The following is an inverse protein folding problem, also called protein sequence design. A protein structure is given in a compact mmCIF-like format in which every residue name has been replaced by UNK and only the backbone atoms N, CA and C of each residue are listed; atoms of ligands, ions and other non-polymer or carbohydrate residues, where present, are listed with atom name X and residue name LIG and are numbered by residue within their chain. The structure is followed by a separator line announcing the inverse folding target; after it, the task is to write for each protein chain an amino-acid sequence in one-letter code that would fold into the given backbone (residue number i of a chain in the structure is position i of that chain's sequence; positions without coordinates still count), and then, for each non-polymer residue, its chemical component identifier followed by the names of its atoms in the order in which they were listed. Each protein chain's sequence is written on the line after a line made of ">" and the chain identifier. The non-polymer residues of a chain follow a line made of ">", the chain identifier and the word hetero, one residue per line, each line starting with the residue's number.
data_IF_004660072778
#
_entry.id   IF_004660072778
#
_cell.length_a   1.000
_cell.length_b   1.000
_cell.length_c   1.000
_cell.angle_alpha   90.00
_cell.angle_beta   90.00
_cell.angle_gamma   90.00
#
_symmetry.space_group_name_H-M   'P 1'
#
loop_
_entity.id
_entity.type
_entity.pdbx_description
1 polymer ?
#
# COMPACT_ATOMS: atom_id res chain seq x y z
N UNK A 1 -11.30 -22.29 30.51
CA UNK A 1 -11.68 -21.24 30.94
C UNK A 1 -10.87 -20.18 31.87
N UNK A 2 -10.53 -20.25 32.92
CA UNK A 2 -9.92 -19.92 34.25
C UNK A 2 -8.43 -19.24 33.43
N UNK A 3 -7.55 -19.93 32.61
CA UNK A 3 -6.42 -20.11 32.10
C UNK A 3 -6.52 -18.77 31.24
N UNK A 4 -7.31 -18.41 30.49
CA UNK A 4 -7.90 -17.42 29.68
C UNK A 4 -7.92 -16.31 30.25
N UNK A 5 -8.56 -16.56 31.21
CA UNK A 5 -9.11 -14.82 32.27
C UNK A 5 -7.38 -14.36 32.65
N UNK A 6 -6.72 -15.72 33.27
CA UNK A 6 -5.42 -15.17 33.81
C UNK A 6 -4.30 -14.83 32.87
N UNK A 7 -4.34 -15.18 31.79
CA UNK A 7 -3.64 -14.29 30.47
C UNK A 7 -4.31 -13.04 30.36
N UNK A 8 -5.91 -12.80 30.36
CA UNK A 8 -6.12 -11.34 30.86
C UNK A 8 -5.81 -10.78 31.60
N UNK A 9 -5.58 -11.10 32.71
CA UNK A 9 -5.32 -10.38 33.89
C UNK A 9 -4.15 -10.06 34.08
N UNK A 10 -2.86 -11.16 32.98
CA UNK A 10 -1.48 -10.91 33.26
C UNK A 10 -1.37 -9.67 31.73
N UNK A 11 -2.21 -9.10 31.05
CA UNK A 11 -1.82 -8.14 29.74
C UNK A 11 -1.09 -9.01 28.38
N UNK A 12 -1.28 -10.37 28.80
CA UNK A 12 -0.99 -11.29 28.15
C UNK A 12 -2.22 -12.25 26.66
N UNK A 13 -2.90 -11.31 26.98
CA UNK A 13 -4.51 -11.71 25.93
C UNK A 13 -4.21 -10.50 25.01
N UNK A 14 -4.09 -11.92 23.79
CA UNK A 14 -4.14 -11.30 22.56
C UNK A 14 -5.78 -11.02 21.91
N UNK A 15 -5.80 -9.96 21.37
CA UNK A 15 -7.52 -9.77 21.23
C UNK A 15 -7.52 -10.34 19.88
N UNK A 16 -8.92 -10.73 19.72
CA UNK A 16 -9.87 -11.52 18.55
C UNK A 16 -8.94 -11.19 16.93
N UNK A 17 -8.90 -9.87 17.59
CA UNK A 17 -8.87 -8.86 16.15
C UNK A 17 -7.66 -8.77 15.49
N UNK A 18 -6.45 -9.36 16.69
CA UNK A 18 -4.95 -8.85 16.13
C UNK A 18 -4.88 -10.41 15.81
N UNK A 19 -5.30 -11.49 15.41
CA UNK A 19 -5.20 -12.68 14.55
C UNK A 19 -5.52 -12.82 13.46
N UNK A 20 -5.65 -11.60 13.15
CA UNK A 20 -5.90 -11.12 11.58
C UNK A 20 -6.99 -11.75 10.32
N UNK A 21 -8.02 -12.29 11.04
CA UNK A 21 -9.40 -12.70 10.90
C UNK A 21 -10.43 -11.89 10.59
N UNK A 22 -11.05 -11.63 9.64
CA UNK A 22 -12.24 -10.57 9.64
C UNK A 22 -13.17 -10.60 10.38
N UNK A 23 -13.35 -10.79 11.59
CA UNK A 23 -14.43 -11.30 12.54
C UNK A 23 -15.35 -10.19 12.82
N UNK A 24 -16.32 -10.35 12.82
CA UNK A 24 -17.14 -9.57 12.81
C UNK A 24 -17.30 -8.66 14.26
N UNK A 25 -17.75 -7.29 14.73
CA UNK A 25 -17.32 -6.75 15.88
C UNK A 25 -18.11 -7.36 16.14
N UNK A 26 -19.34 -7.77 16.20
CA UNK A 26 -20.84 -8.27 17.26
C UNK A 26 -20.19 -9.39 17.87
N UNK A 27 -19.59 -10.11 17.55
CA UNK A 27 -19.13 -11.56 17.80
C UNK A 27 -17.87 -10.89 18.70
N UNK A 28 -16.74 -10.38 18.22
CA UNK A 28 -15.69 -9.89 18.84
C UNK A 28 -16.67 -9.28 20.38
N UNK A 29 -17.10 -8.38 20.44
CA UNK A 29 -18.16 -8.21 21.62
C UNK A 29 -18.67 -8.86 22.68
N UNK A 30 -19.81 -10.11 21.75
CA UNK A 30 -19.69 -11.38 22.58
C UNK A 30 -18.87 -11.67 23.25
N UNK A 31 -17.85 -12.15 22.57
CA UNK A 31 -16.46 -12.99 23.34
C UNK A 31 -15.61 -12.06 24.44
N UNK A 32 -15.91 -10.86 24.19
CA UNK A 32 -15.12 -9.59 25.15
C UNK A 32 -16.03 -9.29 26.28
N UNK A 33 -17.24 -9.48 26.41
CA UNK A 33 -18.20 -9.81 27.21
C UNK A 33 -18.01 -11.13 28.25
N UNK A 34 -18.16 -12.13 27.31
CA UNK A 34 -17.57 -13.73 28.74
C UNK A 34 -16.05 -13.53 29.06
N UNK A 35 -15.29 -12.83 28.25
CA UNK A 35 -14.07 -12.52 28.92
C UNK A 35 -13.98 -11.70 29.64
N UNK A 36 -14.66 -10.51 30.47
CA UNK A 36 -15.08 -9.46 31.52
C UNK A 36 -14.21 -10.26 32.72
N UNK A 37 -13.59 -9.23 33.45
CA UNK A 37 -12.84 -9.55 34.71
C UNK A 37 -14.05 -9.53 35.80
N UNK A 38 -14.74 -8.71 35.36
CA UNK A 38 -15.65 -8.59 36.90
C UNK A 38 -16.96 -9.81 36.36
N UNK A 39 -17.47 -10.48 36.72
CA UNK A 39 -18.52 -11.94 36.94
C UNK A 39 -19.67 -11.21 36.40
N UNK A 40 -20.44 -9.84 37.36
CA UNK A 40 -21.30 -8.84 36.87
C UNK A 40 -21.67 -8.37 35.63
N UNK A 41 -20.67 -8.67 34.99
CA UNK A 41 -20.33 -7.73 33.19
C UNK A 41 -20.43 -9.00 32.38
N UNK A 42 -20.28 -10.20 32.98
CA UNK A 42 -20.18 -11.37 32.23
C UNK A 42 -21.65 -11.35 31.74
N UNK A 43 -21.81 -12.54 31.03
CA UNK A 43 -23.13 -13.09 30.98
C UNK A 43 -23.68 -14.24 31.64
N UNK A 44 -24.73 -13.58 32.29
CA UNK A 44 -24.99 -14.21 34.10
C UNK A 44 -25.68 -15.29 33.78
N UNK A 45 -26.15 -16.44 32.45
CA UNK A 45 -26.44 -17.52 32.28
C UNK A 45 -26.14 -17.60 31.39
N UNK A 46 -25.81 -19.32 31.13
CA UNK A 46 -25.91 -19.68 29.72
C UNK A 46 -26.82 -19.81 28.53
N UNK A 47 -28.37 -19.20 29.05
CA UNK A 47 -29.63 -18.66 28.16
C UNK A 47 -29.33 -17.33 27.62
N UNK A 48 -28.38 -16.65 28.24
CA UNK A 48 -28.40 -15.37 27.94
C UNK A 48 -27.18 -14.99 27.09
N UNK A 49 -26.34 -15.73 27.03
CA UNK A 49 -25.17 -16.33 25.96
C UNK A 49 -25.73 -16.62 24.77
N UNK A 50 -26.66 -18.12 25.18
CA UNK A 50 -27.30 -18.52 23.88
C UNK A 50 -28.08 -17.21 22.98
N UNK A 51 -28.60 -16.68 23.52
CA UNK A 51 -29.69 -15.39 22.97
C UNK A 51 -28.58 -14.64 22.65
N UNK A 52 -27.64 -13.82 23.14
CA UNK A 52 -26.75 -13.03 22.09
C UNK A 52 -26.09 -13.84 21.14
N UNK A 53 -25.91 -15.15 20.97
CA UNK A 53 -25.32 -15.76 19.90
C UNK A 53 -26.53 -16.24 18.60
N UNK A 54 -27.34 -16.73 19.19
CA UNK A 54 -28.61 -16.59 18.32
C UNK A 54 -28.94 -15.34 17.81
N UNK A 55 -28.89 -14.27 17.98
CA UNK A 55 -28.99 -12.84 17.56
C UNK A 55 -28.14 -12.52 16.79
N UNK A 56 -26.87 -12.39 17.05
CA UNK A 56 -25.76 -12.71 16.27
C UNK A 56 -26.05 -13.19 14.89
N UNK A 57 -26.58 -14.77 15.08
CA UNK A 57 -26.27 -15.18 13.84
C UNK A 57 -27.56 -14.70 13.02
N UNK A 58 -28.99 -14.61 13.53
CA UNK A 58 -29.80 -13.88 12.90
C UNK A 58 -29.43 -12.89 11.39
N UNK A 59 -28.51 -12.13 12.11
CA UNK A 59 -28.04 -11.14 11.34
C UNK A 59 -26.99 -11.64 10.20
N UNK A 60 -26.61 -12.34 9.86
CA UNK A 60 -25.46 -13.27 9.28
C UNK A 60 -26.55 -14.07 8.18
N UNK A 61 -27.13 -14.93 8.90
CA UNK A 61 -27.68 -16.00 8.51
C UNK A 61 -29.27 -16.27 8.24
N UNK A 62 -29.74 -16.99 7.65
CA UNK A 62 -31.15 -17.31 8.10
C UNK A 62 -31.57 -18.69 8.34
N UNK A 63 -30.00 -19.42 8.22
CA UNK A 63 -30.56 -20.40 9.08
C UNK A 63 -29.99 -20.98 10.39
N UNK A 64 -30.66 -22.07 10.80
CA UNK A 64 -30.80 -22.12 12.22
C UNK A 64 -29.57 -22.82 12.27
N UNK A 65 -29.13 -22.77 14.17
CA UNK A 65 -27.69 -23.57 14.44
C UNK A 65 -27.34 -24.67 14.02
N UNK A 66 -28.58 -25.68 13.84
CA UNK A 66 -28.58 -27.19 14.10
C UNK A 66 -28.17 -26.95 12.62
N UNK A 67 -28.90 -26.72 11.83
CA UNK A 67 -28.47 -26.76 10.29
C UNK A 67 -26.98 -26.11 10.21
N UNK A 68 -26.25 -25.55 10.40
CA UNK A 68 -25.22 -24.99 10.48
C UNK A 68 -24.22 -25.67 10.73
N UNK A 69 -24.45 -26.55 11.79
CA UNK A 69 -23.63 -27.71 12.47
C UNK A 69 -23.49 -28.23 11.55
N UNK A 70 -24.95 -29.00 11.25
CA UNK A 70 -25.11 -30.26 10.52
C UNK A 70 -24.18 -29.91 9.21
N UNK A 71 -24.50 -28.54 8.74
CA UNK A 71 -23.52 -28.66 7.32
C UNK A 71 -21.93 -28.85 7.34
N UNK A 72 -21.99 -27.96 8.50
CA UNK A 72 -20.27 -27.65 8.99
C UNK A 72 -19.56 -29.30 9.09
N UNK A 73 -20.17 -30.14 9.95
CA UNK A 73 -19.95 -31.50 10.08
C UNK A 73 -19.93 -32.54 8.67
N UNK A 74 -21.00 -32.12 7.91
CA UNK A 74 -20.66 -32.87 6.26
C UNK A 74 -19.55 -32.32 5.28
N UNK A 75 -19.66 -31.14 5.66
CA UNK A 75 -18.21 -30.92 4.91
C UNK A 75 -17.70 -29.31 5.69
N UNK A 76 -16.60 -29.82 6.51
CA UNK A 76 -16.24 -28.47 7.13
C UNK A 76 -15.17 -27.69 6.43
N UNK A 77 -15.16 -27.88 4.68
CA UNK A 77 -14.78 -26.94 3.93
C UNK A 77 -15.31 -26.35 2.70
N UNK A 78 -16.81 -26.43 3.07
CA UNK A 78 -17.93 -25.92 2.15
C UNK A 78 -18.66 -25.06 3.41
N UNK A 79 -18.05 -25.12 4.52
CA UNK A 79 -18.88 -23.92 5.67
C UNK A 79 -19.09 -22.58 4.92
N UNK A 80 -19.99 -22.07 4.09
CA UNK A 80 -20.18 -20.81 4.08
C UNK A 80 -19.51 -19.55 4.51
N UNK A 81 -18.66 -18.76 3.12
CA UNK A 81 -18.15 -17.99 4.50
C UNK A 81 -19.01 -16.84 4.59
N UNK A 82 -19.02 -16.16 5.40
CA UNK A 82 -20.79 -15.42 6.27
C UNK A 82 -20.90 -13.62 5.26
N UNK A 83 -21.91 -14.93 4.13
CA UNK A 83 -22.06 -13.54 3.58
C UNK A 83 -22.96 -12.67 4.25
N UNK A 84 -21.85 -11.21 4.41
CA UNK A 84 -22.52 -10.56 5.29
C UNK A 84 -23.83 -9.39 4.12
N UNK A 85 -24.89 -9.92 4.56
CA UNK A 85 -26.29 -9.36 4.00
C UNK A 85 -26.11 -7.67 3.76
N UNK A 86 -25.94 -7.11 2.74
CA UNK A 86 -25.43 -5.79 2.57
C UNK A 86 -26.96 -5.49 3.27
N UNK A 87 -26.38 -4.78 4.29
CA UNK A 87 -27.36 -3.86 5.56
C UNK A 87 -28.18 -3.34 5.42
N UNK A 88 -27.84 -2.29 4.16
CA UNK A 88 -28.88 -1.45 3.64
C UNK A 88 -28.23 -1.77 1.91
N UNK A 89 -29.06 -1.51 1.17
CA UNK A 89 -28.78 -1.14 0.05
C UNK A 89 -28.26 0.68 -0.52
N UNK A 90 -26.63 0.15 -0.16
CA UNK A 90 -25.89 1.65 -0.38
C UNK A 90 -26.54 2.32 -1.21
N UNK A 91 -26.65 2.46 -2.77
CA UNK A 91 -27.22 3.22 -3.68
C UNK A 91 -28.45 3.80 -3.21
N UNK A 92 -29.20 3.45 -2.36
CA UNK A 92 -30.41 3.97 -1.82
C UNK A 92 -30.11 5.16 -1.34
N UNK A 93 -29.33 5.08 -0.15
CA UNK A 93 -28.71 6.08 0.91
C UNK A 93 -27.61 7.12 0.08
N UNK A 94 -27.15 6.64 -0.55
CA UNK A 94 -25.99 7.65 -1.66
C UNK A 94 -27.13 8.27 -1.85
N UNK A 95 -28.37 8.11 -2.64
CA UNK A 95 -29.05 9.12 -4.07
C UNK A 95 -30.06 9.62 -2.55
N UNK A 96 -30.35 9.56 -1.58
CA UNK A 96 -31.42 10.61 -1.14
C UNK A 96 -29.96 11.18 0.12
N UNK A 97 -28.66 11.31 0.12
CA UNK A 97 -28.15 11.85 0.58
C UNK A 97 -27.92 13.33 -0.21
N UNK A 98 -27.72 12.55 -1.59
CA UNK A 98 -27.41 13.52 -2.76
C UNK A 98 -28.34 14.89 -2.97
N UNK A 99 -30.12 13.88 -3.26
CA UNK A 99 -31.01 15.02 -3.11
C UNK A 99 -31.20 15.64 -2.59
N UNK A 100 -30.62 15.52 -0.54
CA UNK A 100 -30.72 16.39 0.27
C UNK A 100 -29.89 17.83 0.21
N UNK A 101 -28.71 17.01 0.16
CA UNK A 101 -27.67 18.69 -0.89
C UNK A 101 -27.98 19.31 -1.55
N UNK A 102 -28.42 19.18 -3.07
CA UNK A 102 -29.17 19.32 -3.85
C UNK A 102 -30.19 20.89 -3.07
N UNK A 103 -31.29 19.50 -2.45
CA UNK A 103 -32.44 21.07 -2.14
C UNK A 103 -31.37 21.86 -1.17
N UNK A 104 -30.70 21.61 0.08
CA UNK A 104 -29.96 22.40 0.83
C UNK A 104 -29.30 23.53 -0.22
N UNK A 105 -28.63 22.90 -1.58
CA UNK A 105 -28.15 24.44 -2.18
C UNK A 105 -29.03 25.02 -2.61
N UNK A 106 -30.19 24.39 -3.17
CA UNK A 106 -31.20 25.16 -4.21
C UNK A 106 -32.02 26.24 -2.93
N UNK A 107 -32.13 25.63 -1.58
CA UNK A 107 -32.59 26.88 -0.33
C UNK A 107 -31.30 27.82 -0.68
N UNK A 108 -30.16 27.56 -0.30
CA UNK A 108 -29.15 28.74 0.53
C UNK A 108 -29.44 29.54 -0.66
N UNK A 109 -29.29 29.04 -2.14
CA UNK A 109 -29.62 30.46 -2.98
C UNK A 109 -30.58 30.85 -3.41
N UNK A 110 -31.79 30.43 -2.88
CA UNK A 110 -33.11 31.50 -2.60
C UNK A 110 -33.10 32.05 -1.83
N UNK A 111 -32.38 31.87 -0.48
CA UNK A 111 -32.57 33.22 0.88
C UNK A 111 -31.39 33.83 0.56
N UNK A 112 -29.97 33.64 0.03
CA UNK A 112 -29.58 34.50 0.12
C UNK A 112 -28.80 34.48 -1.85
N UNK A 113 -29.72 35.46 -2.45
CA UNK A 113 -29.27 35.67 -3.86
C UNK A 113 -28.00 36.52 -4.36
N UNK A 114 -27.49 37.23 -3.23
CA UNK A 114 -25.99 38.14 -3.26
C UNK A 114 -24.74 36.81 -3.58
N UNK A 115 -24.74 35.88 -3.16
CA UNK A 115 -24.18 34.37 -3.06
C UNK A 115 -24.07 34.04 -4.30
N UNK A 116 -25.16 34.21 -5.32
CA UNK A 116 -25.51 33.83 -6.70
C UNK A 116 -24.73 34.36 -7.78
N UNK A 117 -24.37 36.08 -7.48
CA UNK A 117 -24.02 36.92 -8.12
C UNK A 117 -22.36 36.20 -8.28
N UNK A 118 -22.01 36.08 -7.00
CA UNK A 118 -20.55 35.64 -7.11
C UNK A 118 -20.01 34.27 -8.11
N UNK A 119 -21.36 33.27 -8.04
CA UNK A 119 -21.27 31.89 -8.18
C UNK A 119 -20.51 32.70 -9.95
N UNK A 120 -21.67 33.24 -10.36
CA UNK A 120 -21.71 33.85 -12.06
C UNK A 120 -20.34 34.50 -12.69
N UNK A 121 -19.58 35.11 -12.03
CA UNK A 121 -18.38 35.51 -11.88
C UNK A 121 -17.61 34.63 -11.82
N UNK A 122 -17.08 33.58 -10.63
CA UNK A 122 -16.15 32.17 -10.54
C UNK A 122 -16.41 31.67 -12.31
N UNK A 123 -17.56 31.00 -12.12
CA UNK A 123 -17.75 30.32 -13.19
C UNK A 123 -17.32 30.58 -14.62
N UNK A 124 -17.92 31.81 -15.09
CA UNK A 124 -17.17 32.60 -16.17
C UNK A 124 -15.52 32.76 -16.31
N UNK A 125 -14.88 32.94 -15.30
CA UNK A 125 -13.09 32.76 -15.24
C UNK A 125 -12.76 31.17 -15.41
N UNK A 126 -13.54 29.73 -14.62
CA UNK A 126 -13.13 28.81 -15.29
C UNK A 126 -13.59 28.50 -16.51
N UNK A 127 -14.36 28.51 -17.16
CA UNK A 127 -14.60 28.19 -18.61
C UNK A 127 -13.78 28.87 -19.55
N UNK A 128 -13.47 30.37 -19.63
CA UNK A 128 -12.73 30.79 -20.18
C UNK A 128 -10.90 30.29 -20.03
N UNK A 129 -10.87 29.91 -19.04
CA UNK A 129 -9.50 29.58 -18.59
C UNK A 129 -9.20 27.69 -19.87
N UNK A 130 -10.15 27.33 -20.01
CA UNK A 130 -9.94 26.24 -20.94
C UNK A 130 -9.60 26.74 -22.60
N UNK A 131 -9.57 28.13 -22.68
CA UNK A 131 -9.19 28.17 -24.23
C UNK A 131 -8.12 29.17 -24.14
N UNK A 132 -7.00 28.76 -24.89
CA UNK A 132 -6.14 29.79 -25.91
C UNK A 132 -4.47 29.84 -24.65
N UNK A 133 -3.47 29.43 -25.53
CA UNK A 133 -2.84 29.22 -26.72
C UNK A 133 -1.53 28.51 -26.92
N UNK A 134 -1.48 27.61 -27.67
CA UNK A 134 0.01 27.75 -28.33
C UNK A 134 1.10 27.82 -27.61
N UNK A 135 1.34 26.69 -27.20
CA UNK A 135 2.66 26.27 -26.85
C UNK A 135 4.16 26.87 -27.86
N UNK A 136 4.48 27.84 -27.26
CA UNK A 136 6.04 28.31 -27.94
C UNK A 136 6.63 27.23 -27.58
N UNK A 137 7.96 26.96 -28.00
CA UNK A 137 8.86 25.81 -27.99
C UNK A 137 9.77 27.05 -26.81
N UNK A 138 10.13 26.25 -25.67
CA UNK A 138 10.65 26.38 -24.74
C UNK A 138 12.06 26.02 -25.07
N UNK A 139 12.76 26.99 -25.93
CA UNK A 139 14.46 27.25 -26.07
C UNK A 139 15.55 26.44 -24.67
N UNK A 140 16.21 25.69 -24.89
CA UNK A 140 17.45 24.88 -23.98
C UNK A 140 18.20 26.05 -23.37
N UNK A 141 17.99 25.94 -22.06
CA UNK A 141 19.17 26.76 -21.19
C UNK A 141 20.56 25.80 -21.36
N UNK A 142 21.21 26.55 -22.21
CA UNK A 142 22.55 26.88 -21.65
C UNK A 142 23.78 26.00 -21.19
N UNK A 143 24.49 25.29 -22.10
CA UNK A 143 26.16 24.83 -21.65
C UNK A 143 26.32 25.20 -20.54
N UNK A 144 26.38 24.52 -19.23
CA UNK A 144 27.83 24.57 -18.20
C UNK A 144 29.02 23.74 -18.64
N UNK A 145 30.09 24.06 -18.08
CA UNK A 145 31.17 23.99 -18.14
C UNK A 145 31.69 22.95 -17.49
N UNK A 146 31.91 21.97 -18.21
CA UNK A 146 32.83 20.89 -18.07
C UNK A 146 34.50 21.12 -17.19
N UNK A 147 34.53 21.23 -15.89
CA UNK A 147 35.81 21.19 -15.44
C UNK A 147 36.60 19.47 -15.39
N UNK A 148 37.76 19.96 -16.37
CA UNK A 148 38.65 18.35 -16.13
C UNK A 148 39.28 18.19 -14.97
N UNK A 149 39.21 16.76 -14.54
CA UNK A 149 40.25 16.60 -13.64
C UNK A 149 40.86 14.91 -14.09
N UNK A 150 42.05 14.86 -13.63
CA UNK A 150 43.09 14.09 -14.65
C UNK A 150 43.14 12.76 -15.01
N UNK A 151 43.61 12.41 -16.08
CA UNK A 151 44.11 11.23 -16.85
C UNK A 151 44.70 10.32 -16.04
N UNK A 152 43.93 9.44 -15.28
CA UNK A 152 44.90 7.81 -15.12
C UNK A 152 45.07 6.84 -16.32
N UNK A 153 46.43 6.87 -16.69
CA UNK A 153 47.08 6.03 -18.04
C UNK A 153 46.65 4.34 -17.62
N UNK A 154 45.67 4.15 -18.69
CA UNK A 154 45.64 2.73 -19.07
C UNK A 154 46.33 2.56 -20.38
N UNK A 155 47.53 1.80 -20.15
CA UNK A 155 48.09 0.93 -21.33
C UNK A 155 47.73 0.27 -22.11
N UNK A 156 48.43 0.37 -23.41
CA UNK A 156 48.07 -0.02 -24.35
C UNK A 156 48.39 -1.23 -24.81
N UNK A 157 47.26 -2.07 -25.17
CA UNK A 157 47.78 -3.56 -25.65
C UNK A 157 47.39 -3.29 -27.25
N UNK A 158 48.01 -3.14 -28.17
CA UNK A 158 47.50 -3.53 -29.41
C UNK A 158 47.51 -4.98 -29.94
N UNK A 159 46.22 -5.63 -30.39
CA UNK A 159 46.28 -6.68 -31.17
C UNK A 159 45.54 -6.04 -32.54
N UNK A 160 45.85 -5.49 -33.51
CA UNK A 160 45.25 -5.63 -35.13
C UNK A 160 45.54 -6.92 -35.24
N UNK A 161 44.07 -7.21 -36.62
CA UNK A 161 44.14 -8.25 -37.54
C UNK A 161 42.69 -8.28 -37.80
N UNK A 162 42.73 -7.19 -39.36
CA UNK A 162 42.84 -8.09 -40.28
C UNK A 162 41.48 -8.75 -40.96
N UNK A 163 40.68 -7.76 -41.86
CA UNK A 163 39.81 -8.16 -42.92
C UNK A 163 39.92 -9.24 -43.46
N UNK A 164 38.78 -9.62 -43.48
CA UNK A 164 37.99 -10.72 -44.55
C UNK A 164 36.86 -10.29 -44.57
N UNK A 165 36.56 -9.93 -46.26
CA UNK A 165 35.24 -10.25 -46.86
C UNK A 165 34.83 -11.53 -47.29
N UNK A 166 34.00 -11.67 -47.35
CA UNK A 166 33.07 -13.08 -47.49
C UNK A 166 31.36 -12.87 -47.04
N UNK A 167 30.50 -13.67 -47.85
CA UNK A 167 29.65 -13.53 -48.85
C UNK A 167 28.06 -13.21 -47.70
N UNK A 168 26.88 -12.64 -48.90
CA UNK A 168 25.63 -12.82 -48.49
C UNK A 168 24.85 -14.13 -47.91
N UNK A 169 24.40 -14.08 -46.58
CA UNK A 169 23.48 -15.14 -45.88
C UNK A 169 22.60 -14.42 -46.06
N UNK A 170 21.08 -15.32 -46.96
CA UNK A 170 20.22 -15.22 -46.96
C UNK A 170 19.23 -15.11 -45.69
N UNK A 171 18.74 -13.87 -45.58
CA UNK A 171 17.51 -13.36 -44.83
C UNK A 171 16.61 -14.22 -44.83
N UNK A 172 17.09 -15.48 -44.89
CA UNK A 172 15.67 -16.54 -44.04
C UNK A 172 15.17 -16.19 -42.99
N UNK A 173 13.95 -14.74 -43.24
CA UNK A 173 12.58 -14.21 -42.35
C UNK A 173 12.14 -15.81 -41.61
N UNK A 174 13.19 -16.01 -40.40
CA UNK A 174 12.26 -17.32 -39.64
C UNK A 174 10.90 -17.04 -38.66
N UNK A 175 10.07 -17.03 -39.71
CA UNK A 175 8.54 -16.60 -38.78
C UNK A 175 8.75 -17.89 -37.87
N UNK A 176 9.35 -18.00 -36.82
CA UNK A 176 8.84 -18.30 -35.33
C UNK A 176 7.42 -17.91 -35.16
N UNK A 177 6.86 -18.84 -35.30
CA UNK A 177 5.84 -18.67 -34.50
C UNK A 177 5.99 -18.36 -32.91
N UNK A 178 4.61 -17.38 -32.57
CA UNK A 178 5.35 -16.99 -31.22
C UNK A 178 4.72 -18.25 -30.00
N UNK A 179 6.28 -18.59 -29.41
CA UNK A 179 5.70 -19.34 -28.60
C UNK A 179 4.67 -19.13 -27.19
N UNK A 180 3.49 -19.80 -27.14
CA UNK A 180 2.30 -18.95 -26.05
C UNK A 180 3.51 -19.43 -24.58
N UNK A 181 3.77 -18.53 -24.42
CA UNK A 181 5.01 -17.97 -23.17
C UNK A 181 3.71 -17.68 -22.29
N UNK A 182 3.70 -18.58 -20.84
CA UNK A 182 2.66 -17.40 -19.43
C UNK A 182 2.90 -16.29 -19.54
N UNK A 183 2.83 -15.55 -19.47
CA UNK A 183 2.96 -13.45 -19.09
C UNK A 183 3.25 -13.37 -17.94
N UNK A 184 2.47 -14.50 -16.99
CA UNK A 184 3.24 -14.23 -15.48
C UNK A 184 4.38 -14.58 -15.16
N UNK A 185 4.99 -15.92 -15.58
CA UNK A 185 5.85 -16.86 -15.54
C UNK A 185 7.02 -16.00 -15.99
N UNK A 186 7.06 -15.11 -17.12
CA UNK A 186 7.52 -14.66 -18.01
C UNK A 186 8.46 -12.98 -17.03
N UNK A 187 7.05 -12.48 -16.75
CA UNK A 187 7.13 -11.68 -16.08
C UNK A 187 7.81 -11.57 -14.58
N UNK A 188 7.75 -12.25 -13.75
CA UNK A 188 8.76 -12.82 -12.62
C UNK A 188 9.42 -13.13 -12.84
N UNK A 189 10.04 -13.93 -13.78
CA UNK A 189 11.42 -13.91 -14.38
C UNK A 189 12.38 -12.90 -14.70
N UNK A 190 11.63 -11.90 -15.48
CA UNK A 190 12.11 -10.97 -15.98
C UNK A 190 12.56 -9.56 -14.44
N UNK A 191 12.02 -9.87 -13.75
CA UNK A 191 11.72 -8.86 -12.24
C UNK A 191 12.62 -9.70 -11.68
N UNK A 192 13.34 -11.05 -11.66
CA UNK A 192 14.26 -11.81 -10.58
C UNK A 192 15.79 -11.41 -11.52
N UNK A 193 15.50 -10.87 -13.05
CA UNK A 193 16.97 -11.16 -13.49
C UNK A 193 16.69 -9.14 -13.64
N UNK A 194 16.10 -8.59 -12.78
CA UNK A 194 16.48 -6.93 -12.61
C UNK A 194 15.83 -6.49 -14.26
N UNK A 195 15.16 -6.73 -14.80
CA UNK A 195 14.93 -6.58 -16.33
C UNK A 195 13.18 -6.12 -15.88
N UNK A 196 13.05 -4.71 -15.13
CA UNK A 196 12.11 -4.56 -14.90
C UNK A 196 11.15 -3.90 -15.90
N UNK A 197 12.35 -3.20 -16.85
CA UNK A 197 11.15 -2.46 -18.07
C UNK A 197 10.60 -3.65 -18.86
N UNK A 198 11.28 -4.62 -19.17
CA UNK A 198 10.88 -5.55 -19.74
C UNK A 198 9.60 -6.80 -19.45
N UNK A 199 9.72 -6.60 -17.81
CA UNK A 199 8.69 -7.42 -16.65
C UNK A 199 7.47 -6.49 -16.96
N UNK A 200 7.74 -5.41 -16.77
CA UNK A 200 6.27 -4.30 -16.70
C UNK A 200 4.96 -4.75 -17.83
N UNK A 201 5.10 -4.85 -19.05
CA UNK A 201 4.01 -5.69 -19.72
C UNK A 201 3.54 -6.74 -19.82
N UNK A 202 4.75 -7.98 -19.29
CA UNK A 202 3.98 -9.33 -19.01
C UNK A 202 3.54 -9.40 -18.11
N UNK A 203 3.71 -8.83 -16.84
CA UNK A 203 2.81 -8.06 -15.38
C UNK A 203 1.32 -7.76 -15.59
N UNK A 204 1.41 -6.40 -16.43
CA UNK A 204 0.07 -6.09 -16.57
C UNK A 204 -0.66 -6.98 -17.90
N UNK A 205 -0.27 -7.43 -18.98
CA UNK A 205 -0.64 -8.26 -19.70
C UNK A 205 -1.61 -9.89 -18.61
N UNK A 206 -0.58 -10.16 -17.78
CA UNK A 206 -1.06 -11.59 -16.98
C UNK A 206 -2.16 -11.04 -15.74
N UNK A 207 -1.92 -9.80 -15.27
CA UNK A 207 -3.18 -8.86 -14.33
C UNK A 207 -4.60 -8.97 -15.03
N UNK A 208 -4.46 -9.00 -16.52
CA UNK A 208 -5.71 -9.32 -17.15
C UNK A 208 -6.50 -10.70 -17.56
N UNK A 209 -5.45 -11.68 -17.13
CA UNK A 209 -6.00 -13.28 -17.00
C UNK A 209 -6.35 -13.30 -15.97
N UNK A 210 -7.40 -14.71 -15.73
CA UNK A 210 -7.54 -15.91 -14.98
C UNK A 210 -6.58 -15.76 -13.84
N UNK A 211 -5.89 -15.09 -12.78
CA UNK A 211 -5.29 -15.42 -11.77
C UNK A 211 -5.95 -15.87 -10.56
N UNK A 212 -5.69 -16.52 -9.70
CA UNK A 212 -5.48 -16.79 -8.34
C UNK A 212 -5.60 -15.84 -7.85
N UNK A 213 -6.19 -15.82 -6.23
CA UNK A 213 -5.59 -14.44 -5.54
C UNK A 213 -4.35 -14.74 -5.10
N UNK A 214 -3.87 -15.58 -4.96
CA UNK A 214 -2.04 -15.44 -4.58
C UNK A 214 -1.48 -14.95 -5.65
N UNK A 215 -1.50 -15.40 -7.18
CA UNK A 215 -0.62 -14.70 -8.31
C UNK A 215 -1.24 -13.79 -8.53
N UNK A 216 -2.40 -13.18 -8.74
CA UNK A 216 -2.78 -11.86 -8.40
C UNK A 216 -1.83 -10.65 -7.52
N UNK A 217 -1.54 -11.39 -6.30
CA UNK A 217 -1.49 -10.58 -5.44
C UNK A 217 0.41 -10.46 -5.78
N UNK A 218 0.94 -11.85 -5.95
CA UNK A 218 2.68 -11.77 -6.43
C UNK A 218 2.71 -10.68 -7.98
N UNK A 219 1.57 -10.82 -8.68
CA UNK A 219 2.10 -10.18 -9.78
C UNK A 219 1.61 -8.62 -9.27
N UNK A 220 1.01 -7.97 -8.61
CA UNK A 220 0.89 -6.79 -8.17
C UNK A 220 1.71 -5.86 -7.38
N UNK A 221 2.36 -7.14 -6.53
CA UNK A 221 3.89 -6.76 -5.71
C UNK A 221 4.94 -6.44 -6.54
N UNK A 222 4.89 -7.35 -7.53
CA UNK A 222 6.20 -7.55 -8.45
C UNK A 222 5.96 -6.51 -9.33
N UNK A 223 4.87 -6.02 -9.90
CA UNK A 223 4.36 -4.35 -10.75
C UNK A 223 5.18 -3.66 -10.58
N UNK A 224 4.63 -3.15 -9.24
CA UNK A 224 4.54 -2.02 -8.40
C UNK A 224 6.30 -2.03 -7.78
N UNK A 225 7.12 -3.25 -7.53
CA UNK A 225 8.46 -3.11 -7.75
C UNK A 225 9.07 -2.57 -9.14
N UNK A 226 8.54 -3.13 -9.85
CA UNK A 226 9.00 -2.90 -11.07
C UNK A 226 8.74 -1.38 -11.45
N UNK A 227 7.35 -1.01 -11.57
CA UNK A 227 6.99 0.50 -11.74
C UNK A 227 8.30 1.47 -10.90
N UNK A 228 8.64 1.25 -9.98
CA UNK A 228 9.39 2.03 -8.68
C UNK A 228 10.66 2.08 -9.51
N UNK A 229 10.94 0.69 -9.75
CA UNK A 229 12.75 0.39 -9.80
C UNK A 229 12.83 1.57 -11.55
N UNK A 230 12.02 1.11 -12.35
CA UNK A 230 11.85 2.39 -13.30
C UNK A 230 11.82 3.23 -13.74
N UNK A 231 11.47 3.69 -12.42
CA UNK A 231 11.08 5.72 -12.50
C UNK A 231 9.69 6.14 -13.12
N UNK A 232 8.63 5.49 -13.22
CA UNK A 232 7.44 5.24 -13.44
C UNK A 232 6.65 5.18 -12.13
N UNK A 233 6.49 6.38 -12.12
CA UNK A 233 6.00 6.83 -10.54
C UNK A 233 4.58 6.58 -10.92
N UNK A 234 3.66 7.09 -11.90
CA UNK A 234 2.05 7.09 -12.41
C UNK A 234 1.40 6.30 -12.22
N UNK A 235 2.54 4.89 -12.78
CA UNK A 235 2.14 3.78 -13.06
C UNK A 235 1.62 2.75 -11.33
N UNK A 236 3.03 3.30 -10.55
CA UNK A 236 3.17 2.74 -9.26
C UNK A 236 2.00 3.77 -8.53
N UNK A 237 1.62 5.07 -8.45
CA UNK A 237 0.28 5.45 -7.86
C UNK A 237 -1.01 4.67 -7.91
N UNK A 238 -0.69 5.16 -9.70
CA UNK A 238 -2.52 4.36 -10.23
C UNK A 238 -2.71 2.63 -9.57
N UNK A 239 -1.64 1.88 -9.01
CA UNK A 239 -1.72 0.06 -8.68
C UNK A 239 -1.69 0.71 -7.11
N UNK A 240 -1.01 1.50 -6.69
CA UNK A 240 -1.78 1.70 -5.11
C UNK A 240 -2.59 1.97 -4.83
N UNK A 241 -3.70 3.11 -5.57
CA UNK A 241 -4.91 3.22 -5.59
C UNK A 241 -5.80 2.37 -5.79
N UNK A 242 -5.58 1.83 -6.13
CA UNK A 242 -6.30 0.53 -6.92
C UNK A 242 -6.43 -0.69 -6.20
N UNK A 243 -5.66 -1.36 -5.56
CA UNK A 243 -5.32 -2.54 -4.96
C UNK A 243 -4.87 -2.31 -3.91
N UNK A 244 -5.29 -3.56 -2.67
CA UNK A 244 -4.58 -3.58 -1.54
C UNK A 244 -4.40 -4.81 -1.46
N UNK A 245 -3.25 -5.20 -0.74
CA UNK A 245 -2.29 -6.55 -0.24
C UNK A 245 -2.34 -6.23 0.98
N UNK A 246 -2.51 -7.04 1.87
CA UNK A 246 -2.59 -6.99 3.42
C UNK A 246 -0.72 -7.71 3.84
N UNK A 247 0.05 -7.26 3.08
CA UNK A 247 1.40 -7.50 3.61
C UNK A 247 2.54 -6.75 3.53
N UNK A 248 3.65 -6.87 4.34
CA UNK A 248 4.31 -5.61 5.00
C UNK A 248 5.66 -5.09 3.80
N UNK A 249 5.69 -5.65 2.43
CA UNK A 249 6.71 -5.50 1.60
C UNK A 249 5.74 -4.74 0.55
N UNK A 250 4.38 -4.80 0.59
CA UNK A 250 3.32 -3.79 -0.56
C UNK A 250 3.49 -2.41 0.15
N UNK A 251 3.18 -2.57 1.49
CA UNK A 251 3.14 -1.39 1.99
C UNK A 251 4.36 -0.86 2.30
N UNK A 252 5.40 -1.33 2.22
CA UNK A 252 7.06 -0.70 2.16
C UNK A 252 6.96 0.03 0.82
N UNK A 253 6.26 -0.61 -0.47
CA UNK A 253 6.31 -0.20 -1.73
C UNK A 253 5.41 1.19 -2.27
N UNK A 254 4.12 0.73 -1.02
CA UNK A 254 2.98 2.35 -1.16
C UNK A 254 3.86 3.35 -0.50
N UNK A 255 4.43 3.25 0.88
CA UNK A 255 5.49 4.14 1.12
C UNK A 255 6.04 4.90 0.54
N UNK A 256 7.35 4.02 0.16
CA UNK A 256 8.25 4.85 -1.36
C UNK A 256 7.27 5.86 -2.59
N UNK A 257 6.09 4.67 -2.69
CA UNK A 257 5.23 5.65 -3.94
C UNK A 257 4.75 7.48 -2.98
N UNK A 258 4.33 7.13 -2.14
CA UNK A 258 3.61 8.43 -1.32
C UNK A 258 4.88 9.15 -1.36
N UNK A 259 5.75 8.82 -0.88
CA UNK A 259 7.02 9.55 -0.63
C UNK A 259 7.69 10.73 -1.95
N UNK A 260 7.23 9.66 -2.98
CA UNK A 260 7.65 10.48 -4.60
C UNK A 260 6.55 11.02 -5.21
N UNK A 261 5.39 11.78 -4.56
CA UNK A 261 4.35 12.35 -4.54
C UNK A 261 4.05 13.16 -3.39
N UNK A 262 5.19 13.54 -2.27
CA UNK A 262 5.04 14.31 -1.59
C UNK A 262 4.13 13.86 -0.38
N UNK A 263 3.06 13.13 -0.44
CA UNK A 263 1.96 12.48 0.63
C UNK A 263 2.37 12.22 1.65
N UNK A 264 2.96 12.89 2.85
CA UNK A 264 4.31 12.24 3.71
C UNK A 264 3.37 11.73 4.61
N UNK A 265 1.72 12.18 5.00
CA UNK A 265 0.89 11.59 6.18
C UNK A 265 0.82 9.98 5.63
N UNK A 266 0.45 9.83 4.76
CA UNK A 266 0.13 7.98 3.80
C UNK A 266 1.51 7.47 4.01
N UNK A 267 2.50 8.52 3.38
CA UNK A 267 3.64 7.71 3.60
C UNK A 267 3.49 6.90 5.03
N UNK A 268 3.45 7.84 6.08
CA UNK A 268 4.67 6.99 7.46
C UNK A 268 3.22 6.62 7.91
N UNK A 269 1.85 6.47 6.97
CA UNK A 269 0.77 5.26 7.67
C UNK A 269 1.14 3.72 6.95
N UNK A 270 1.51 4.16 5.62
CA UNK A 270 2.44 2.71 5.03
C UNK A 270 3.55 2.21 5.90
N UNK A 271 4.47 3.14 6.03
CA UNK A 271 5.70 2.31 6.86
C UNK A 271 5.21 1.95 7.99
N UNK A 272 4.44 2.15 8.84
CA UNK A 272 3.69 1.84 9.93
C UNK A 272 3.23 0.12 10.16
N UNK A 273 2.46 0.32 8.99
CA UNK A 273 2.01 -1.15 8.27
C UNK A 273 3.49 -2.29 7.96
N UNK A 274 3.62 -1.49 7.40
CA UNK A 274 5.06 -2.90 7.34
C UNK A 274 6.49 -2.43 7.90
N UNK A 275 6.07 -1.83 9.19
CA UNK A 275 6.80 -2.43 9.96
C UNK A 275 6.17 -3.52 11.16
N UNK A 276 4.32 -3.58 11.23
CA UNK A 276 3.74 -4.31 11.96
C UNK A 276 3.26 -5.82 11.13
N UNK A 277 3.42 -5.75 10.06
CA UNK A 277 2.87 -6.70 9.11
C UNK A 277 3.64 -7.81 8.72
N UNK A 278 4.13 -8.92 8.27
CA UNK A 278 4.94 -10.10 7.84
C UNK A 278 5.15 -9.55 6.69
N UNK A 279 6.42 -9.94 5.80
CA UNK A 279 6.66 -9.94 4.65
C UNK A 279 6.93 -11.12 3.89
N UNK A 280 6.27 -11.92 2.84
CA UNK A 280 6.25 -12.84 2.30
C UNK A 280 7.81 -12.98 1.40
N UNK A 281 8.27 -11.02 0.95
CA UNK A 281 8.98 -10.94 -0.40
C UNK A 281 10.80 -10.97 0.26
N UNK A 282 10.21 -9.86 1.10
CA UNK A 282 11.64 -9.70 1.90
C UNK A 282 12.33 -9.58 2.96
N UNK A 283 12.42 -10.23 3.53
CA UNK A 283 13.40 -10.44 5.19
C UNK A 283 13.55 -9.11 5.71
N UNK A 284 14.13 -7.99 5.12
CA UNK A 284 14.89 -6.87 5.40
C UNK A 284 13.54 -5.81 5.70
N UNK A 285 12.51 -6.17 5.12
CA UNK A 285 10.77 -5.37 5.27
C UNK A 285 10.98 -4.55 6.02
N UNK A 286 11.18 -5.16 7.79
CA UNK A 286 10.69 -4.05 8.85
C UNK A 286 12.13 -3.07 9.02
N UNK A 287 13.07 -3.29 8.64
CA UNK A 287 14.49 -2.53 8.36
C UNK A 287 14.65 -1.41 7.71
N UNK A 288 14.02 -1.87 6.30
CA UNK A 288 13.71 -0.53 5.26
C UNK A 288 12.64 0.20 5.28
N UNK A 289 11.62 -0.25 6.62
CA UNK A 289 10.34 0.51 6.57
C UNK A 289 10.55 1.13 7.54
N UNK A 290 11.35 0.81 8.82
CA UNK A 290 11.99 1.70 9.61
C UNK A 290 12.75 3.20 9.37
N UNK A 291 13.70 2.67 8.56
CA UNK A 291 15.16 3.28 8.24
C UNK A 291 13.85 4.38 7.30
N UNK A 292 13.11 4.19 6.11
CA UNK A 292 12.51 5.15 5.47
C UNK A 292 10.96 5.98 6.19
N UNK A 293 10.71 5.56 7.27
CA UNK A 293 9.81 6.26 8.32
C UNK A 293 10.92 7.37 8.78
N UNK A 294 11.48 7.49 9.09
CA UNK A 294 12.90 7.67 10.02
C UNK A 294 12.81 9.10 9.01
N UNK A 295 13.14 8.88 7.70
CA UNK A 295 13.65 9.79 6.71
C UNK A 295 12.53 10.42 6.14
N UNK A 296 11.93 9.71 6.16
CA UNK A 296 10.24 10.59 5.35
C UNK A 296 9.92 11.54 7.02
N UNK A 297 10.06 10.98 8.04
CA UNK A 297 9.64 12.00 9.62
C UNK A 297 10.71 13.22 9.19
N UNK A 298 11.79 12.85 8.92
CA UNK A 298 13.59 14.09 8.60
C UNK A 298 12.61 14.98 8.10
N UNK A 299 12.08 14.38 6.89
CA UNK A 299 11.70 15.10 5.65
C UNK A 299 10.28 16.49 5.49
N UNK A 300 9.79 15.84 6.93
CA UNK A 300 8.65 16.69 6.99
C UNK A 300 9.48 17.77 8.08
N UNK A 301 10.71 17.23 9.11
CA UNK A 301 11.14 18.40 9.89
C UNK A 301 11.98 19.76 8.56
N UNK A 302 11.92 19.12 8.20
CA UNK A 302 13.22 19.74 6.94
C UNK A 302 12.10 21.08 6.61
N UNK A 303 11.10 20.79 5.73
CA UNK A 303 9.84 21.40 4.98
C UNK A 303 9.21 22.22 6.27
N UNK A 304 8.78 21.50 7.58
CA UNK A 304 8.27 22.42 8.70
C UNK A 304 8.82 22.52 10.00
N UNK A 305 9.78 23.23 10.09
CA UNK A 305 10.71 23.29 11.78
C UNK A 305 10.08 23.34 12.22
N UNK A 306 9.19 22.65 13.82
CA UNK A 306 8.59 22.47 14.68
C UNK A 306 9.41 21.91 15.87
N UNK A 307 9.18 22.28 17.10
CA UNK A 307 9.28 21.18 18.48
C UNK A 307 8.76 20.02 17.90
N UNK A 308 7.62 19.70 18.04
CA UNK A 308 6.85 18.38 17.48
C UNK A 308 7.36 17.79 16.57
N UNK A 309 7.62 18.19 15.54
CA UNK A 309 8.55 17.57 14.16
C UNK A 309 10.30 16.98 14.66
N UNK A 310 10.44 18.03 15.69
CA UNK A 310 11.95 17.68 15.65
C UNK A 310 11.85 16.58 16.94
N UNK A 311 10.80 16.32 17.76
CA UNK A 311 11.18 15.21 18.63
C UNK A 311 10.60 14.03 17.89
N UNK A 312 9.45 13.74 17.00
CA UNK A 312 8.92 13.02 15.97
C UNK A 312 10.31 12.42 15.30
N UNK A 313 10.93 13.14 14.21
CA UNK A 313 12.16 13.15 13.54
C UNK A 313 13.34 12.20 14.86
N UNK A 314 13.42 13.35 15.37
CA UNK A 314 14.86 12.37 16.80
C UNK A 314 14.35 10.83 17.42
N UNK A 315 12.79 10.85 17.51
CA UNK A 315 12.53 9.76 18.30
C UNK A 315 12.74 8.63 17.22
N UNK A 316 12.50 8.64 15.95
CA UNK A 316 11.86 7.90 14.66
C UNK A 316 13.99 7.36 14.54
N UNK A 317 14.47 8.11 14.46
CA UNK A 317 15.84 8.02 13.98
C UNK A 317 16.54 7.14 15.91
N UNK A 318 16.23 7.31 16.57
CA UNK A 318 16.75 6.24 17.87
C UNK A 318 16.06 5.30 17.82
N UNK A 319 14.66 5.05 17.71
CA UNK A 319 13.94 3.70 17.24
C UNK A 319 14.51 2.90 16.08
N UNK A 320 15.44 3.56 15.17
CA UNK A 320 15.56 2.86 13.78
C UNK A 320 17.85 2.05 14.79
N UNK A 321 18.08 2.92 15.19
CA UNK A 321 19.36 2.48 15.93
C UNK A 321 19.54 1.61 16.86
N UNK A 322 18.12 2.05 18.16
CA UNK A 322 18.12 0.57 19.28
C UNK A 322 17.82 -0.40 18.45
N UNK A 323 16.98 -0.93 16.98
CA UNK A 323 16.57 -1.97 16.84
C UNK A 323 17.69 -2.90 15.47
N UNK A 324 18.40 -2.03 14.73
CA UNK A 324 19.39 -2.27 13.86
C UNK A 324 20.71 -2.24 14.14
N UNK A 325 21.56 -1.13 14.95
CA UNK A 325 22.56 -0.74 15.10
C UNK A 325 23.71 -1.34 16.04
N UNK A 326 23.49 -2.72 16.86
CA UNK A 326 23.89 -3.35 17.90
C UNK A 326 25.55 -3.78 17.30
N UNK A 327 26.15 -3.96 15.84
CA UNK A 327 26.96 -4.92 15.44
C UNK A 327 28.40 -3.55 14.42
N UNK A 328 27.62 -2.65 13.62
CA UNK A 328 28.52 -1.98 13.11
C UNK A 328 28.37 -2.39 11.60
N UNK A 329 29.09 -2.26 10.73
CA UNK A 329 28.67 -0.94 10.24
C UNK A 329 27.93 -0.39 9.10
N UNK A 330 26.72 -0.42 8.86
CA UNK A 330 25.80 -0.30 7.44
C UNK A 330 25.95 1.08 7.54
N UNK A 331 25.74 1.43 6.29
CA UNK A 331 25.54 3.23 5.92
C UNK A 331 24.35 3.58 6.94
N UNK A 332 23.51 2.67 6.49
CA UNK A 332 22.00 3.17 7.45
C UNK A 332 22.15 3.82 8.50
N UNK A 333 23.31 3.10 9.77
CA UNK A 333 23.36 3.33 10.99
C UNK A 333 24.23 4.27 11.34
N UNK A 334 25.20 4.72 10.42
CA UNK A 334 26.23 6.49 10.03
C UNK A 334 25.47 7.43 10.10
N UNK A 335 24.27 6.94 8.50
CA UNK A 335 23.41 8.30 8.89
C UNK A 335 22.84 8.45 9.98
N UNK A 336 22.28 7.92 10.19
CA UNK A 336 21.03 7.45 11.73
C UNK A 336 21.60 8.08 12.54
N UNK A 337 22.86 7.80 13.28
CA UNK A 337 23.75 8.64 14.14
C UNK A 337 24.40 10.20 14.28
N UNK A 338 24.38 9.97 13.09
CA UNK A 338 24.75 11.38 12.50
C UNK A 338 23.41 12.40 12.31
N UNK A 339 22.14 12.03 12.01
CA UNK A 339 21.03 12.70 12.40
C UNK A 339 20.72 13.38 13.71
N UNK A 340 20.65 11.96 14.33
CA UNK A 340 20.81 12.31 15.85
C UNK A 340 21.49 13.29 16.66
N UNK A 341 22.34 13.41 16.39
CA UNK A 341 23.73 14.24 17.03
C UNK A 341 22.97 16.06 16.46
N UNK A 342 22.93 16.21 14.81
CA UNK A 342 22.42 17.21 14.53
C UNK A 342 21.31 17.53 15.01
N UNK A 343 20.51 16.57 15.41
CA UNK A 343 18.79 16.91 16.18
C UNK A 343 19.68 17.31 17.19
N UNK A 344 20.21 16.67 18.29
CA UNK A 344 20.34 17.57 19.49
C UNK A 344 21.87 17.67 19.98
N UNK A 345 22.33 18.87 19.22
CA UNK A 345 23.58 19.89 19.80
C UNK A 345 23.53 20.26 21.05
#
# INVERSE_FOLDING_TARGET
>A
MSELIQKKMLNEYRSVNDFGADIPRQLCAIINKCMELRKEKRYSTAPELAEALTCFLKKFTSRTPEQLVSEFLKNPKSAPAINRKPLINAPVMITASIMLFISLFFLTLTLFPELGKNIKYMVSYSLTAAASPDIKKFSQPQKSETQSLPEVATTAINTGNKTSNAPGVDDKKRNSAPLNVNPLKSGLNSVRLKRFREAIPLLEEALGKDLNDLQRSDCTVHLLESYLSTGDAAGALRLVNSKFINDGYFYLLCGRTYVLFGKFDKAIEAFGNAQTIPSRYNDNTLREATFLWAQTLDSIYKLKPNSENKRACLHAWQQFTKAFCDEGSAEQCRTAQERIIELNP
#
